data_IF_311559522328
#
_entry.id   IF_311559522328
#
_cell.length_a   1.000
_cell.length_b   1.000
_cell.length_c   1.000
_cell.angle_alpha   90.00
_cell.angle_beta   90.00
_cell.angle_gamma   90.00
#
_symmetry.space_group_name_H-M   'P 1'
#
loop_
_entity.id
_entity.type
_entity.pdbx_description
1 polymer ?
#
# COMPACT_ATOMS: atom_id res chain seq x y z
N UNK A 1 41.00 58.99 70.20
CA UNK A 1 39.57 58.51 71.68
C UNK A 1 38.74 57.61 70.42
N UNK A 2 38.02 56.86 70.54
CA UNK A 2 36.87 55.95 69.83
C UNK A 2 35.99 56.03 69.07
N UNK A 3 36.44 55.01 68.10
CA UNK A 3 35.42 54.07 67.05
C UNK A 3 34.78 54.58 66.28
N UNK A 4 34.38 53.93 65.17
CA UNK A 4 33.31 53.53 64.39
C UNK A 4 33.82 52.37 63.23
N UNK A 5 32.75 51.71 62.43
CA UNK A 5 32.93 50.02 61.98
C UNK A 5 33.06 50.56 60.95
N UNK A 6 33.54 49.21 60.15
CA UNK A 6 33.16 48.43 58.83
C UNK A 6 32.62 49.10 57.48
N UNK A 7 32.99 48.74 56.48
CA UNK A 7 31.63 48.36 55.02
C UNK A 7 33.27 47.82 53.98
N UNK A 8 32.71 46.30 53.80
CA UNK A 8 33.47 46.25 52.68
C UNK A 8 32.08 45.94 51.29
N UNK A 9 32.83 45.77 49.60
CA UNK A 9 32.03 44.95 48.86
C UNK A 9 31.67 45.58 47.67
N UNK A 10 31.30 45.01 46.78
CA UNK A 10 31.17 45.16 45.36
C UNK A 10 31.13 45.26 44.54
N UNK A 11 32.08 45.07 43.29
CA UNK A 11 31.65 45.75 42.12
C UNK A 11 30.57 45.04 41.68
N UNK A 12 29.62 45.06 40.96
CA UNK A 12 28.03 44.27 40.18
C UNK A 12 28.70 43.85 38.92
N UNK A 13 28.58 42.77 38.69
CA UNK A 13 28.70 42.39 37.19
C UNK A 13 27.11 42.09 36.81
N UNK A 14 26.49 43.14 36.35
CA UNK A 14 24.76 42.11 35.87
C UNK A 14 24.71 41.72 34.88
N UNK A 15 24.61 40.23 34.99
CA UNK A 15 24.51 39.07 34.19
C UNK A 15 22.40 39.21 33.86
N UNK A 16 22.35 39.85 32.93
CA UNK A 16 21.04 39.45 32.32
C UNK A 16 20.74 38.42 32.07
N UNK A 17 19.64 38.09 32.84
CA UNK A 17 18.72 36.76 33.05
C UNK A 17 17.80 36.74 31.34
N UNK A 18 18.10 36.69 30.44
CA UNK A 18 16.56 36.56 29.37
C UNK A 18 16.01 35.48 29.78
N UNK A 19 14.70 35.79 30.05
CA UNK A 19 14.19 34.11 30.15
C UNK A 19 13.72 34.07 28.62
N UNK A 20 14.74 32.43 28.24
CA UNK A 20 14.65 32.18 26.59
C UNK A 20 13.02 31.73 26.73
N UNK A 21 12.26 32.28 26.11
CA UNK A 21 11.19 31.88 25.48
C UNK A 21 11.03 30.65 24.49
N UNK A 22 10.67 29.48 25.19
CA UNK A 22 10.80 28.37 24.28
C UNK A 22 9.48 28.19 23.46
N UNK A 23 9.42 28.35 22.14
CA UNK A 23 8.62 28.24 21.34
C UNK A 23 7.74 27.16 21.53
N UNK A 24 7.05 26.73 22.09
CA UNK A 24 6.17 25.92 21.84
C UNK A 24 5.37 25.87 20.79
N UNK A 25 6.22 24.68 19.84
CA UNK A 25 5.36 24.25 18.64
C UNK A 25 4.46 23.54 18.96
N UNK A 26 3.55 24.23 19.05
CA UNK A 26 2.00 23.22 19.16
C UNK A 26 1.98 22.64 18.01
N UNK A 27 2.63 20.94 18.00
CA UNK A 27 2.89 19.93 16.66
C UNK A 27 1.14 19.96 16.93
N UNK A 28 0.67 20.57 15.60
CA UNK A 28 -0.53 19.99 14.58
C UNK A 28 -1.21 18.84 14.84
N UNK A 29 -1.62 18.08 15.46
CA UNK A 29 -2.46 16.65 15.29
C UNK A 29 -2.41 16.08 13.44
N UNK A 30 -1.95 15.19 13.46
CA UNK A 30 -1.99 15.00 12.01
C UNK A 30 -3.51 14.65 11.64
N UNK A 31 -3.93 15.32 10.32
CA UNK A 31 -5.17 15.71 9.88
C UNK A 31 -5.50 13.97 9.23
N UNK A 32 -7.04 14.33 9.21
CA UNK A 32 -7.30 12.87 8.20
C UNK A 32 -8.83 13.31 7.75
N UNK A 33 -8.47 13.76 6.21
CA UNK A 33 -9.16 14.26 5.14
C UNK A 33 -9.75 12.67 4.30
N UNK A 34 -10.88 13.28 4.29
CA UNK A 34 -12.09 12.12 3.30
C UNK A 34 -12.55 12.98 2.04
N UNK A 35 -12.04 12.09 0.68
CA UNK A 35 -13.21 12.44 -0.55
C UNK A 35 -13.91 11.03 -0.35
N UNK A 36 -15.50 11.06 -0.45
CA UNK A 36 -16.23 10.39 -0.74
C UNK A 36 -17.35 10.77 -1.81
N UNK A 37 -17.00 9.95 -3.41
CA UNK A 37 -17.87 10.25 -4.20
C UNK A 37 -18.54 8.64 -4.29
N UNK A 38 -20.27 9.03 -4.66
CA UNK A 38 -21.40 8.20 -5.33
C UNK A 38 -21.92 8.95 -6.36
N UNK A 39 -21.27 8.30 -8.02
CA UNK A 39 -22.41 8.56 -8.63
C UNK A 39 -23.39 6.89 -9.08
N UNK A 40 -24.39 7.64 -9.27
CA UNK A 40 -25.69 6.68 -9.45
C UNK A 40 -26.61 6.90 -10.07
N UNK A 41 -27.00 8.18 -10.86
CA UNK A 41 -27.95 8.92 -11.34
C UNK A 41 -27.56 8.95 -13.16
N UNK A 42 -26.63 7.95 -13.78
CA UNK A 42 -26.67 8.12 -15.23
C UNK A 42 -27.78 7.60 -16.05
N UNK A 43 -27.67 8.89 -17.00
CA UNK A 43 -29.14 9.03 -17.75
C UNK A 43 -29.12 7.31 -18.11
N UNK A 44 -28.24 6.50 -18.74
CA UNK A 44 -28.30 5.37 -19.29
C UNK A 44 -28.88 4.32 -18.83
N UNK A 45 -27.55 4.16 -17.96
CA UNK A 45 -27.27 2.98 -17.09
C UNK A 45 -27.15 3.42 -15.28
N UNK A 46 -27.92 4.05 -14.51
CA UNK A 46 -28.12 4.12 -13.53
C UNK A 46 -27.62 3.36 -12.37
N UNK A 47 -26.81 3.71 -11.19
CA UNK A 47 -26.78 2.35 -10.09
C UNK A 47 -27.83 2.50 -8.88
N UNK A 48 -27.98 1.85 -8.14
CA UNK A 48 -28.56 1.84 -6.94
C UNK A 48 -27.81 1.86 -6.04
N UNK A 49 -26.81 1.16 -6.02
CA UNK A 49 -25.71 1.64 -4.80
C UNK A 49 -24.60 2.64 -4.29
N UNK A 50 -24.55 3.35 -5.19
CA UNK A 50 -23.02 4.05 -5.10
C UNK A 50 -23.54 4.75 -4.22
N UNK A 51 -24.93 6.00 -4.32
CA UNK A 51 -25.45 7.12 -3.08
C UNK A 51 -25.49 6.30 -1.64
N UNK A 52 -26.11 5.33 -1.56
CA UNK A 52 -26.31 4.36 -0.34
C UNK A 52 -24.29 4.24 0.24
N UNK A 53 -24.03 3.56 -0.51
CA UNK A 53 -22.05 3.28 -0.37
C UNK A 53 -21.57 4.13 0.05
N UNK A 54 -21.42 5.84 -0.34
CA UNK A 54 -21.53 6.56 0.04
C UNK A 54 -22.05 7.47 1.13
N UNK A 55 -23.63 6.77 1.64
CA UNK A 55 -23.40 7.46 2.97
C UNK A 55 -22.84 6.56 4.48
N UNK A 56 -22.80 5.41 4.18
CA UNK A 56 -22.35 4.56 4.65
C UNK A 56 -20.83 4.60 5.41
N UNK A 57 -20.31 4.56 3.99
CA UNK A 57 -18.63 5.25 4.07
C UNK A 57 -18.79 6.44 4.93
N UNK A 58 -19.25 7.86 4.94
CA UNK A 58 -19.14 9.07 5.74
C UNK A 58 -19.46 8.82 6.83
N UNK A 59 -20.47 7.84 7.28
CA UNK A 59 -21.03 7.81 8.93
C UNK A 59 -19.52 7.39 9.53
N UNK A 60 -18.76 6.08 8.58
CA UNK A 60 -17.80 5.21 9.43
C UNK A 60 -16.52 5.78 9.34
N UNK A 61 -16.25 6.94 8.13
CA UNK A 61 -15.07 7.69 8.25
C UNK A 61 -14.97 8.65 9.35
N UNK A 62 -16.00 8.90 9.59
CA UNK A 62 -16.49 10.55 10.25
C UNK A 62 -16.26 9.78 12.12
N UNK A 63 -16.76 8.69 12.08
CA UNK A 63 -16.77 8.11 13.32
C UNK A 63 -15.10 7.56 13.96
N UNK A 64 -14.54 7.52 12.71
CA UNK A 64 -13.02 7.38 12.79
C UNK A 64 -12.04 8.62 12.85
N UNK A 65 -12.99 9.70 13.14
CA UNK A 65 -11.92 11.23 13.01
C UNK A 65 -11.83 11.68 12.25
N UNK A 66 -12.00 11.53 10.69
CA UNK A 66 -11.79 12.04 9.15
C UNK A 66 -13.03 13.31 8.99
N UNK A 67 -12.43 13.90 8.99
CA UNK A 67 -12.98 15.29 7.78
C UNK A 67 -13.81 14.97 6.74
N UNK A 68 -14.80 14.76 6.29
CA UNK A 68 -15.57 14.20 5.06
C UNK A 68 -15.91 15.00 4.33
N UNK A 69 -15.49 15.03 2.98
CA UNK A 69 -16.26 15.75 2.07
C UNK A 69 -16.86 15.26 1.39
N UNK A 70 -18.61 14.96 1.26
CA UNK A 70 -18.78 13.66 0.55
C UNK A 70 -19.35 14.61 -0.73
N UNK A 71 -19.65 13.59 -1.89
CA UNK A 71 -20.77 14.13 -3.30
C UNK A 71 -21.19 13.20 -3.69
N UNK A 72 -22.68 13.15 -4.44
CA UNK A 72 -23.26 12.55 -5.35
C UNK A 72 -23.27 13.24 -6.84
N UNK A 73 -23.30 12.12 -7.36
CA UNK A 73 -23.97 12.56 -8.99
C UNK A 73 -22.93 13.74 -9.65
N UNK A 74 -21.70 13.23 -9.08
CA UNK A 74 -20.63 14.41 -10.14
C UNK A 74 -20.77 14.01 -11.22
N UNK A 75 -20.20 15.57 -11.99
CA UNK A 75 -20.22 15.59 -13.24
C UNK A 75 -18.21 15.56 -13.38
N UNK A 76 -17.80 15.49 -14.27
CA UNK A 76 -15.99 15.98 -14.82
C UNK A 76 -15.39 16.86 -13.72
N UNK A 77 -15.69 17.58 -14.25
CA UNK A 77 -14.86 19.19 -13.79
C UNK A 77 -15.29 19.10 -12.08
N UNK A 78 -16.30 18.91 -11.16
CA UNK A 78 -16.60 18.61 -10.31
C UNK A 78 -15.73 17.94 -9.35
N UNK A 79 -15.64 16.46 -9.51
CA UNK A 79 -14.95 15.23 -9.03
C UNK A 79 -13.55 15.60 -9.56
N UNK A 80 -12.84 16.43 -10.30
CA UNK A 80 -11.35 16.93 -10.60
C UNK A 80 -10.81 17.39 -9.59
N UNK A 81 -11.90 18.56 -9.52
CA UNK A 81 -11.48 19.82 -8.28
C UNK A 81 -11.99 19.11 -7.12
N UNK A 82 -13.03 18.74 -7.03
CA UNK A 82 -12.97 17.87 -5.59
C UNK A 82 -11.43 17.08 -5.20
N UNK A 83 -11.21 16.31 -5.97
CA UNK A 83 -9.45 15.77 -5.75
C UNK A 83 -8.50 16.69 -5.62
N UNK A 84 -8.63 17.36 -6.04
CA UNK A 84 -7.78 18.77 -6.23
C UNK A 84 -7.45 19.54 -5.01
N UNK A 85 -9.27 19.83 -4.28
CA UNK A 85 -9.25 20.42 -2.78
C UNK A 85 -8.97 19.62 -1.96
N UNK A 86 -9.16 18.11 -1.75
CA UNK A 86 -8.71 17.61 -0.97
C UNK A 86 -7.57 16.55 -0.35
N UNK A 87 -6.87 17.14 -1.53
CA UNK A 87 -5.36 17.16 -1.74
C UNK A 87 -4.24 18.36 -0.88
N UNK A 88 -5.21 19.34 -1.70
CA UNK A 88 -4.28 20.23 -1.17
C UNK A 88 -3.90 20.69 0.13
N UNK A 89 -2.77 20.96 0.46
CA UNK A 89 -1.87 21.53 1.85
C UNK A 89 -2.55 20.11 2.93
N UNK A 90 -2.40 19.00 2.12
CA UNK A 90 -1.69 17.95 3.21
C UNK A 90 -0.14 17.99 3.57
N UNK A 91 0.20 17.42 4.61
CA UNK A 91 1.37 17.67 5.78
C UNK A 91 1.91 16.07 5.55
N UNK A 92 3.17 16.31 6.26
CA UNK A 92 3.67 14.87 6.94
C UNK A 92 2.99 14.72 7.66
N UNK A 93 2.65 13.13 7.91
CA UNK A 93 1.88 12.67 8.89
C UNK A 93 0.26 12.72 8.88
N UNK A 94 -0.05 13.40 7.67
CA UNK A 94 -1.70 13.50 7.22
C UNK A 94 -2.42 12.01 7.06
N UNK A 95 -3.44 11.72 6.77
CA UNK A 95 -4.32 10.22 5.72
C UNK A 95 -5.22 11.42 5.19
N UNK A 96 -4.96 10.83 3.99
CA UNK A 96 -6.41 11.01 2.85
C UNK A 96 -6.61 9.64 2.28
N UNK A 97 -7.89 9.94 2.26
CA UNK A 97 -8.98 8.56 1.93
C UNK A 97 -10.00 9.21 0.64
N UNK A 98 -9.58 8.38 0.12
CA UNK A 98 -10.84 8.94 -1.66
C UNK A 98 -11.13 7.66 -1.39
N UNK A 99 -12.71 8.26 -1.70
CA UNK A 99 -13.60 6.36 -2.01
C UNK A 99 -14.38 6.87 -3.66
N UNK A 100 -14.14 6.32 -4.23
CA UNK A 100 -14.95 6.64 -5.50
C UNK A 100 -16.09 4.76 -5.83
N UNK A 101 -17.39 5.60 -5.58
CA UNK A 101 -18.62 4.69 -6.20
C UNK A 101 -19.06 5.11 -7.37
N UNK A 102 -19.40 4.25 -8.63
CA UNK A 102 -19.81 4.14 -9.15
C UNK A 102 -19.35 3.65 -10.68
N UNK A 103 -19.88 3.93 -11.93
CA UNK A 103 -19.17 3.73 -13.11
C UNK A 103 -17.93 3.90 -13.56
N UNK A 104 -16.86 2.42 -13.73
CA UNK A 104 -15.87 2.88 -14.35
C UNK A 104 -16.13 1.55 -15.77
N UNK A 105 -14.76 1.70 -16.57
CA UNK A 105 -13.27 0.87 -17.62
C UNK A 105 -12.22 1.13 -17.38
N UNK A 106 -11.69 0.10 -18.44
CA UNK A 106 -10.60 0.16 -18.54
C UNK A 106 -10.36 0.19 -20.21
N UNK A 107 -9.21 1.59 -20.39
CA UNK A 107 -9.14 1.44 -22.40
C UNK A 107 -7.37 1.75 -22.01
N UNK A 108 -6.75 1.06 -23.39
CA UNK A 108 -5.57 1.41 -23.41
C UNK A 108 -4.41 1.15 -21.95
N UNK A 109 -4.76 0.41 -21.08
CA UNK A 109 -3.80 -0.17 -19.64
C UNK A 109 -4.49 1.38 -19.10
N UNK A 110 -5.25 2.09 -18.62
CA UNK A 110 -5.78 3.07 -17.98
C UNK A 110 -7.01 2.42 -17.79
N UNK A 111 -7.51 3.04 -16.04
CA UNK A 111 -8.47 2.78 -15.49
C UNK A 111 -9.19 4.02 -15.48
N UNK A 112 -10.03 4.43 -15.91
CA UNK A 112 -11.13 5.74 -16.08
C UNK A 112 -12.46 5.41 -15.02
N UNK A 113 -12.99 6.32 -14.42
CA UNK A 113 -14.10 6.78 -13.91
C UNK A 113 -14.79 7.25 -14.41
N UNK A 114 -16.33 6.96 -14.43
CA UNK A 114 -17.15 7.63 -15.54
C UNK A 114 -18.03 8.76 -14.79
N UNK A 115 -17.67 10.26 -14.92
CA UNK A 115 -18.93 11.03 -14.34
C UNK A 115 -20.12 11.14 -14.62
N UNK A 116 -21.37 11.47 -13.74
CA UNK A 116 -22.31 11.76 -14.09
C UNK A 116 -22.62 12.98 -15.33
N UNK A 117 -23.20 12.66 -16.62
CA UNK A 117 -23.80 13.25 -17.56
C UNK A 117 -22.52 13.16 -18.73
N UNK A 118 -21.49 12.15 -18.88
CA UNK A 118 -20.47 11.62 -19.20
C UNK A 118 -21.07 10.75 -20.42
N UNK A 119 -21.68 11.31 -22.02
CA UNK A 119 -21.30 10.79 -23.13
C UNK A 119 -20.25 9.98 -23.73
N UNK A 120 -20.62 8.80 -24.02
CA UNK A 120 -19.25 7.82 -24.49
C UNK A 120 -19.86 7.44 -25.51
N UNK A 121 -19.70 8.19 -26.63
CA UNK A 121 -20.36 7.66 -28.22
C UNK A 121 -19.30 6.72 -28.71
N UNK A 122 -17.92 7.37 -28.53
CA UNK A 122 -16.31 7.16 -29.24
C UNK A 122 -15.21 6.83 -28.34
N UNK A 123 -14.48 5.88 -28.68
CA UNK A 123 -13.35 5.80 -27.97
C UNK A 123 -12.43 7.25 -27.29
N UNK A 124 -12.19 8.06 -27.95
CA UNK A 124 -11.52 8.91 -27.64
C UNK A 124 -12.56 10.23 -26.77
N UNK A 125 -13.57 9.58 -26.78
CA UNK A 125 -14.93 10.46 -25.52
C UNK A 125 -14.15 10.08 -24.18
N UNK A 126 -13.65 8.75 -24.02
CA UNK A 126 -13.62 8.06 -22.55
C UNK A 126 -12.33 9.05 -22.35
N UNK A 127 -11.23 9.26 -23.01
CA UNK A 127 -10.06 10.09 -22.70
C UNK A 127 -10.56 11.71 -22.20
N UNK A 128 -11.08 12.42 -22.67
CA UNK A 128 -12.07 13.62 -22.77
C UNK A 128 -13.16 13.61 -21.94
N UNK A 129 -14.37 12.83 -21.29
CA UNK A 129 -14.65 12.70 -20.66
C UNK A 129 -14.63 12.17 -19.29
N UNK A 130 -13.91 11.51 -19.13
CA UNK A 130 -14.06 10.51 -17.59
C UNK A 130 -12.93 11.14 -17.18
N UNK A 131 -12.44 10.93 -16.03
CA UNK A 131 -11.45 11.05 -14.96
C UNK A 131 -10.34 9.39 -15.01
N UNK A 132 -9.08 10.02 -15.07
CA UNK A 132 -8.00 8.43 -14.55
C UNK A 132 -8.08 7.78 -13.12
N UNK A 133 -8.09 7.02 -12.58
CA UNK A 133 -7.20 6.81 -11.41
C UNK A 133 -6.10 7.23 -11.41
N UNK A 134 -5.19 7.07 -12.13
CA UNK A 134 -4.23 8.16 -12.35
C UNK A 134 -4.09 9.60 -11.91
N UNK A 135 -5.11 10.36 -12.34
CA UNK A 135 -5.45 11.49 -11.87
C UNK A 135 -5.34 11.70 -10.01
N UNK A 136 -5.86 10.75 -9.42
CA UNK A 136 -6.07 10.66 -8.05
C UNK A 136 -4.93 10.64 -7.30
N UNK A 137 -4.03 9.39 -7.92
CA UNK A 137 -2.88 9.18 -7.46
C UNK A 137 -1.46 10.57 -7.96
N UNK A 138 -1.69 10.89 -8.96
CA UNK A 138 -0.77 12.46 -9.01
C UNK A 138 -1.35 13.47 -8.64
N UNK A 139 -2.30 13.46 -8.39
CA UNK A 139 -2.91 14.31 -7.25
C UNK A 139 -2.83 14.08 -5.55
N UNK A 140 -2.35 12.90 -5.26
CA UNK A 140 -2.07 12.99 -4.02
C UNK A 140 -0.39 12.41 -3.96
N UNK A 141 0.40 12.43 -5.19
CA UNK A 141 1.73 12.70 -5.31
C UNK A 141 2.21 13.55 -4.72
N UNK A 142 1.78 15.09 -5.16
CA UNK A 142 2.03 15.96 -4.92
C UNK A 142 1.73 16.58 -3.82
N UNK A 143 0.69 15.65 -2.67
CA UNK A 143 0.58 15.87 -1.61
C UNK A 143 1.85 15.41 -0.38
N UNK A 144 2.13 16.02 0.67
CA UNK A 144 2.90 15.76 1.77
C UNK A 144 2.78 14.64 2.43
N UNK A 145 1.26 14.09 2.43
CA UNK A 145 0.37 12.91 2.89
C UNK A 145 1.11 12.08 3.42
N UNK A 146 1.37 11.41 4.87
CA UNK A 146 1.99 10.40 4.80
C UNK A 146 1.56 8.70 4.41
N UNK A 147 0.04 8.71 4.69
CA UNK A 147 -0.90 7.57 4.36
C UNK A 147 -2.10 8.27 3.17
N UNK A 148 -1.76 7.59 2.18
CA UNK A 148 -3.06 7.66 1.01
C UNK A 148 -3.42 6.92 0.76
N UNK A 149 -4.90 6.46 0.82
CA UNK A 149 -5.80 5.75 0.60
C UNK A 149 -6.70 5.85 -0.70
N UNK A 150 -7.01 5.06 -1.50
CA UNK A 150 -7.74 5.20 -2.73
C UNK A 150 -8.48 3.77 -2.85
N UNK A 151 -9.72 4.10 -2.56
CA UNK A 151 -10.80 2.87 -2.96
C UNK A 151 -11.47 3.03 -3.85
N UNK A 152 -11.76 2.17 -5.17
CA UNK A 152 -12.48 2.17 -6.30
C UNK A 152 -13.44 1.13 -5.92
N UNK A 153 -14.96 1.65 -6.08
CA UNK A 153 -15.95 0.24 -6.06
C UNK A 153 -16.67 0.40 -7.47
N UNK A 154 -15.96 0.42 -8.51
CA UNK A 154 -16.71 0.22 -9.93
C UNK A 154 -16.63 -0.83 -10.33
N UNK A 155 -17.10 -1.22 -11.55
CA UNK A 155 -17.31 -2.24 -12.86
C UNK A 155 -16.34 -1.66 -13.53
N UNK A 156 -15.66 -2.80 -14.31
CA UNK A 156 -14.08 -2.80 -14.77
C UNK A 156 -14.55 -3.26 -16.14
N UNK A 157 -15.94 -3.53 -16.44
CA UNK A 157 -16.35 -3.86 -17.87
C UNK A 157 -16.63 -2.36 -18.76
N UNK A 158 -16.29 -2.71 -20.44
CA UNK A 158 -16.63 -1.69 -21.29
C UNK A 158 -18.08 -1.75 -21.18
N UNK A 159 -19.28 -0.70 -21.04
CA UNK A 159 -20.27 -0.85 -21.16
C UNK A 159 -20.81 -0.46 -22.02
N UNK A 160 -20.41 0.05 -23.07
CA UNK A 160 -20.24 0.84 -24.62
C UNK A 160 -20.47 -0.28 -25.25
N UNK A 161 -21.81 -0.64 -26.00
CA UNK A 161 -21.82 -1.96 -27.11
C UNK A 161 -21.43 -1.09 -28.54
N UNK A 162 -20.36 -1.67 -29.24
CA UNK A 162 -19.88 -1.42 -30.07
C UNK A 162 -18.53 -1.02 -30.51
N UNK A 163 -17.91 -1.11 -29.12
CA UNK A 163 -16.09 -1.17 -29.63
C UNK A 163 -15.63 -2.86 -29.43
N UNK A 164 -14.82 -2.82 -30.25
CA UNK A 164 -13.96 -4.16 -31.05
C UNK A 164 -13.44 -4.39 -29.16
N UNK A 165 -13.82 -5.82 -28.53
CA UNK A 165 -13.37 -6.19 -27.32
C UNK A 165 -12.20 -5.60 -27.14
N UNK A 166 -12.24 -4.68 -26.29
CA UNK A 166 -10.49 -3.63 -25.97
C UNK A 166 -10.33 -4.90 -24.98
N UNK A 167 -9.11 -5.30 -24.30
CA UNK A 167 -8.32 -6.34 -24.01
C UNK A 167 -8.78 -5.62 -22.21
N UNK A 168 -10.21 -6.25 -21.42
CA UNK A 168 -10.46 -5.99 -20.28
C UNK A 168 -9.74 -5.87 -19.26
N UNK A 169 -9.65 -4.46 -18.48
CA UNK A 169 -9.29 -4.85 -17.15
C UNK A 169 -7.83 -4.39 -16.71
N UNK A 170 -7.73 -3.97 -15.48
CA UNK A 170 -6.87 -2.65 -15.90
C UNK A 170 -5.39 -2.75 -15.81
N UNK A 171 -4.54 -1.98 -15.76
CA UNK A 171 -3.35 -1.81 -15.90
C UNK A 171 -2.76 -1.57 -14.52
N UNK A 172 -1.84 -2.39 -14.41
CA UNK A 172 -0.51 -2.25 -13.13
C UNK A 172 -0.40 -0.45 -12.65
N UNK A 173 -0.75 -0.07 -11.64
CA UNK A 173 -0.67 1.09 -10.68
C UNK A 173 1.11 0.91 -10.77
N UNK A 174 1.94 0.82 -11.67
CA UNK A 174 3.61 0.71 -11.15
C UNK A 174 3.93 1.61 -10.92
N UNK A 175 3.26 3.03 -10.72
CA UNK A 175 4.21 4.52 -10.41
C UNK A 175 3.31 4.72 -8.71
N UNK A 176 2.62 3.93 -8.42
CA UNK A 176 1.67 4.77 -7.17
C UNK A 176 2.94 5.50 -6.59
N UNK A 177 2.58 6.80 -5.66
CA UNK A 177 3.26 7.39 -4.86
C UNK A 177 3.76 6.59 -3.26
N UNK A 178 4.68 7.16 -2.85
CA UNK A 178 5.53 6.25 -1.31
C UNK A 178 3.96 6.51 -0.53
N UNK A 179 3.47 5.51 0.05
CA UNK A 179 2.30 5.44 1.41
C UNK A 179 0.87 5.27 0.87
N UNK A 180 0.59 5.11 -0.82
CA UNK A 180 -0.05 4.48 -1.00
C UNK A 180 -1.05 3.25 -0.58
N UNK A 181 -2.48 3.19 -0.70
CA UNK A 181 -2.90 1.81 -0.77
C UNK A 181 -3.98 2.44 -1.80
N UNK A 182 -4.27 1.48 -3.11
CA UNK A 182 -5.31 1.09 -4.02
C UNK A 182 -5.92 0.03 -3.28
N UNK A 183 -7.24 -0.29 -3.54
CA UNK A 183 -8.08 -0.88 -3.33
C UNK A 183 -9.32 -1.22 -3.95
N UNK A 184 -9.59 -2.23 -4.89
CA UNK A 184 -10.26 -2.41 -5.87
C UNK A 184 -11.25 -3.10 -5.65
N UNK A 185 -12.69 -3.07 -5.68
CA UNK A 185 -13.87 -4.06 -4.83
C UNK A 185 -14.31 -5.54 -5.83
N UNK A 186 -13.29 -5.41 -6.92
CA UNK A 186 -13.22 -6.96 -7.95
C UNK A 186 -12.02 -6.53 -8.97
N UNK A 187 -11.69 -7.72 -8.90
CA UNK A 187 -10.72 -8.12 -9.90
C UNK A 187 -10.28 -7.93 -11.03
N UNK A 188 -9.24 -7.42 -11.81
CA UNK A 188 -9.12 -7.04 -13.22
C UNK A 188 -10.25 -8.01 -13.86
N UNK A 189 -11.02 -7.46 -15.19
CA UNK A 189 -11.84 -8.16 -15.90
C UNK A 189 -13.42 -8.64 -15.66
N UNK A 190 -13.15 -8.22 -14.22
CA UNK A 190 -14.92 -8.41 -13.50
C UNK A 190 -15.65 -7.39 -13.26
N UNK A 191 -16.45 -8.04 -12.81
CA UNK A 191 -17.59 -6.89 -12.79
C UNK A 191 -17.86 -6.57 -10.86
N UNK A 192 -18.19 -5.44 -10.82
CA UNK A 192 -18.23 -5.38 -9.48
C UNK A 192 -19.75 -5.64 -8.69
N UNK A 193 -20.08 -6.43 -8.05
CA UNK A 193 -21.41 -7.11 -8.14
C UNK A 193 -22.52 -5.70 -7.06
N UNK A 194 -23.17 -5.68 -7.41
CA UNK A 194 -24.26 -4.84 -7.31
C UNK A 194 -25.18 -5.24 -5.56
N UNK A 195 -24.88 -6.27 -5.12
CA UNK A 195 -25.39 -7.35 -4.34
C UNK A 195 -27.05 -7.26 -4.28
N UNK A 196 -27.20 -7.66 -3.25
CA UNK A 196 -29.42 -7.66 -2.77
C UNK A 196 -29.76 -6.51 -1.94
N UNK A 197 -28.35 -5.76 -1.23
CA UNK A 197 -28.77 -5.06 -0.47
C UNK A 197 -28.91 -3.32 -0.74
N UNK A 198 -29.14 -2.37 -0.08
CA UNK A 198 -28.80 -1.20 -0.15
C UNK A 198 -27.29 -0.93 -0.73
N UNK A 199 -26.45 -1.28 -0.01
CA UNK A 199 -24.87 -1.27 -0.17
C UNK A 199 -24.31 -2.18 -0.92
N UNK A 200 -23.17 -2.12 -1.72
CA UNK A 200 -22.46 -3.29 -2.66
C UNK A 200 -21.64 -3.85 -1.35
N UNK A 201 -21.83 -5.74 -2.03
CA UNK A 201 -21.17 -6.25 -0.88
C UNK A 201 -19.66 -5.87 -0.29
N UNK A 202 -18.84 -5.30 -1.27
CA UNK A 202 -17.84 -4.72 -0.74
C UNK A 202 -17.66 -3.55 -0.09
N UNK A 203 -18.29 -2.56 0.28
CA UNK A 203 -18.45 -1.68 0.54
C UNK A 203 -19.25 -1.72 2.18
N UNK A 204 -20.51 -2.76 2.12
CA UNK A 204 -20.98 -3.34 3.52
C UNK A 204 -19.77 -4.15 4.25
N UNK A 205 -18.59 -4.91 3.64
CA UNK A 205 -17.94 -5.74 4.72
C UNK A 205 -16.72 -4.68 4.65
N UNK A 206 -16.45 -3.52 3.69
CA UNK A 206 -15.66 -2.71 4.34
C UNK A 206 -15.73 -1.82 5.45
N UNK A 207 -17.32 -1.28 6.04
CA UNK A 207 -17.77 -0.58 7.06
C UNK A 207 -17.90 -1.00 7.96
N UNK A 208 -17.83 -2.55 7.74
CA UNK A 208 -18.26 -3.25 9.34
C UNK A 208 -16.82 -3.76 9.58
N UNK A 209 -15.66 -4.36 8.73
CA UNK A 209 -14.49 -4.37 9.15
C UNK A 209 -13.58 -3.08 10.14
N UNK A 210 -13.98 -1.99 8.99
CA UNK A 210 -13.17 -0.56 9.63
C UNK A 210 -13.79 -0.64 11.03
N UNK A 211 -15.55 0.01 11.35
CA UNK A 211 -16.23 -0.19 12.40
C UNK A 211 -15.81 -0.90 13.36
N UNK A 212 -15.33 -2.49 13.58
CA UNK A 212 -14.90 -3.17 14.10
C UNK A 212 -13.52 -3.56 14.74
N UNK A 213 -12.40 -2.74 13.61
CA UNK A 213 -11.14 -3.16 13.93
C UNK A 213 -10.62 -1.88 13.45
N UNK A 214 -11.11 -1.14 13.54
CA UNK A 214 -9.63 -0.14 13.47
C UNK A 214 -9.29 0.16 14.67
N UNK A 215 -9.46 0.08 15.93
CA UNK A 215 -8.76 0.10 16.98
C UNK A 215 -7.76 -1.34 17.56
N UNK A 216 -7.61 -2.15 16.73
CA UNK A 216 -6.79 -3.53 16.60
C UNK A 216 -5.88 -3.89 15.58
N UNK A 217 -6.30 -3.46 14.31
CA UNK A 217 -5.81 -4.20 13.04
C UNK A 217 -5.21 -2.58 12.46
N UNK A 218 -3.96 -2.73 11.66
CA UNK A 218 -3.70 -1.39 10.48
C UNK A 218 -4.66 -2.00 9.38
N UNK A 219 -4.54 -0.75 8.25
CA UNK A 219 -5.49 -0.27 7.65
C UNK A 219 -5.14 -1.28 6.12
N UNK A 220 -4.02 -2.39 5.54
CA UNK A 220 -3.87 -3.28 5.34
C UNK A 220 -4.60 -4.44 5.82
N UNK A 221 -4.67 -5.07 6.84
CA UNK A 221 -5.30 -6.05 7.16
C UNK A 221 -6.47 -6.08 7.30
N UNK A 222 -7.11 -4.88 7.81
CA UNK A 222 -8.71 -4.19 7.67
C UNK A 222 -9.16 -4.38 6.02
N UNK A 223 -8.44 -4.06 5.16
CA UNK A 223 -8.53 -4.70 3.70
C UNK A 223 -8.77 -5.97 3.15
N UNK A 224 -7.50 -6.48 3.88
CA UNK A 224 -7.26 -8.06 3.42
C UNK A 224 -8.66 -8.63 3.86
N UNK A 225 -9.35 -8.43 5.34
CA UNK A 225 -10.55 -8.88 5.98
C UNK A 225 -11.68 -8.68 5.54
N UNK A 226 -11.43 -7.45 4.88
CA UNK A 226 -13.11 -7.10 4.28
C UNK A 226 -12.90 -7.84 2.92
N UNK A 227 -11.93 -8.13 2.44
CA UNK A 227 -11.46 -8.90 0.85
C UNK A 227 -12.21 -10.25 0.99
N UNK A 228 -11.60 -10.68 2.40
CA UNK A 228 -11.53 -12.18 2.40
C UNK A 228 -13.54 -12.75 2.84
N UNK A 229 -14.12 -11.86 3.14
CA UNK A 229 -15.27 -11.58 3.46
C UNK A 229 -16.47 -12.00 2.03
N UNK A 230 -15.94 -10.97 1.24
CA UNK A 230 -16.64 -10.41 0.01
C UNK A 230 -16.26 -11.99 -0.90
N UNK A 231 -15.07 -12.21 -0.57
CA UNK A 231 -14.49 -13.57 -1.33
C UNK A 231 -15.67 -14.79 -1.22
N UNK A 232 -15.77 -14.67 0.13
CA UNK A 232 -16.97 -16.10 0.92
C UNK A 232 -18.28 -16.18 0.13
N UNK A 233 -18.34 -14.62 0.78
CA UNK A 233 -20.01 -14.57 0.40
C UNK A 233 -20.64 -14.60 -0.99
N UNK A 234 -19.57 -13.48 -1.87
CA UNK A 234 -20.50 -13.42 -3.20
C UNK A 234 -18.89 -14.01 -4.49
N UNK A 235 -17.89 -14.88 -4.07
CA UNK A 235 -17.30 -15.08 -5.20
C UNK A 235 -16.11 -13.92 -5.56
N UNK A 236 -16.96 -12.46 -5.68
CA UNK A 236 -16.38 -11.36 -5.67
C UNK A 236 -14.49 -11.43 -5.23
N UNK A 237 -13.94 -10.72 -5.95
CA UNK A 237 -12.51 -10.92 -5.58
C UNK A 237 -11.95 -9.48 -5.33
N UNK A 238 -12.16 -9.10 -4.48
CA UNK A 238 -11.35 -7.69 -4.24
C UNK A 238 -9.85 -8.01 -4.56
N UNK A 239 -9.64 -6.65 -5.05
CA UNK A 239 -7.68 -6.74 -4.98
C UNK A 239 -6.85 -4.95 -4.68
N UNK A 240 -5.77 -5.50 -4.32
CA UNK A 240 -5.23 -4.65 -3.27
C UNK A 240 -4.15 -4.69 -3.76
N UNK A 241 -3.20 -3.20 -4.19
CA UNK A 241 -1.91 -2.83 -4.39
C UNK A 241 -1.56 -2.18 -4.36
N UNK A 242 -0.08 -1.97 -2.61
CA UNK A 242 0.43 -0.89 -2.07
C UNK A 242 1.95 -1.98 -1.97
N UNK A 243 2.64 -0.61 -1.56
CA UNK A 243 4.07 -1.08 -1.06
C UNK A 243 4.21 -2.10 -0.12
N UNK A 244 4.75 -3.13 -0.42
CA UNK A 244 4.70 -4.11 1.28
C UNK A 244 5.30 -4.01 1.98
N UNK A 245 6.46 -2.96 1.69
CA UNK A 245 7.39 -2.01 2.75
C UNK A 245 7.15 -1.37 3.47
N UNK A 246 5.80 -0.76 2.83
CA UNK A 246 5.34 0.20 4.02
C UNK A 246 4.61 0.01 6.05
N UNK A 247 5.21 1.01 6.63
CA UNK A 247 5.20 0.56 8.08
C UNK A 247 3.89 0.29 8.21
N UNK A 248 3.09 -0.39 9.36
CA UNK A 248 1.76 -0.31 9.65
C UNK A 248 0.97 0.63 10.11
N UNK A 249 0.05 1.02 9.01
CA UNK A 249 -0.99 2.54 9.31
C UNK A 249 -2.31 2.01 10.32
N UNK A 250 -2.32 2.84 11.26
CA UNK A 250 -3.30 2.36 12.30
C UNK A 250 -4.72 3.69 12.31
N UNK A 251 -5.57 3.62 11.65
CA UNK A 251 -6.70 4.14 12.23
C UNK A 251 -6.98 4.68 13.14
N UNK A 252 -7.15 4.06 13.87
CA UNK A 252 -7.16 4.44 15.64
C UNK A 252 -5.99 3.49 16.21
N UNK A 253 -5.03 4.51 16.79
CA UNK A 253 -3.71 3.83 17.11
C UNK A 253 -4.52 3.35 18.63
N UNK A 254 -4.21 1.68 18.88
CA UNK A 254 -4.44 1.28 19.74
C UNK A 254 -4.23 2.34 21.24
N UNK A 255 -5.26 1.43 22.22
CA UNK A 255 -4.85 2.39 23.54
C UNK A 255 -3.64 2.25 24.09
N UNK A 256 -2.59 2.33 24.02
CA UNK A 256 -1.42 1.85 24.83
C UNK A 256 -1.67 0.69 25.56
N UNK A 257 -2.43 -0.51 24.77
CA UNK A 257 -1.93 -1.86 25.09
C UNK A 257 -1.04 -2.09 24.42
N UNK A 258 -0.18 -2.97 25.32
CA UNK A 258 1.24 -3.64 24.49
C UNK A 258 0.93 -4.61 23.38
N UNK A 259 1.09 -3.70 21.93
CA UNK A 259 1.61 -4.44 21.59
C UNK A 259 2.80 -4.78 21.75
N UNK A 260 2.86 -6.42 21.91
CA UNK A 260 4.23 -7.37 21.97
C UNK A 260 5.13 -6.31 21.20
N UNK A 261 5.76 -5.89 22.04
CA UNK A 261 7.27 -5.54 21.05
C UNK A 261 7.92 -7.18 21.23
N UNK A 262 7.59 -7.97 20.47
CA UNK A 262 8.05 -8.84 19.89
C UNK A 262 9.03 -8.41 19.40
N UNK A 263 10.80 -8.66 20.28
CA UNK A 263 11.58 -8.07 19.30
C UNK A 263 11.70 -8.62 17.63
N UNK A 264 11.33 -7.63 16.85
CA UNK A 264 11.75 -8.41 15.42
C UNK A 264 12.47 -8.93 15.56
N UNK A 265 12.91 -10.62 15.03
CA UNK A 265 13.84 -11.13 15.40
C UNK A 265 14.90 -10.56 14.44
N UNK A 266 16.06 -10.10 14.89
CA UNK A 266 17.38 -9.51 14.43
C UNK A 266 17.87 -10.85 14.17
N UNK A 267 17.70 -10.78 12.45
CA UNK A 267 18.60 -12.20 12.00
C UNK A 267 20.19 -11.26 12.02
N UNK A 268 20.63 -11.54 13.46
CA UNK A 268 21.85 -11.93 13.67
C UNK A 268 21.98 -12.87 14.09
N UNK A 269 22.94 -13.82 13.26
CA UNK A 269 24.02 -15.07 13.21
C UNK A 269 23.60 -15.61 14.14
N UNK A 270 22.43 -16.34 14.19
CA UNK A 270 22.45 -18.18 14.77
C UNK A 270 23.63 -18.81 14.85
N UNK A 271 24.61 -18.69 15.84
CA UNK A 271 25.46 -19.46 16.09
C UNK A 271 24.56 -21.10 16.34
N UNK A 272 25.45 -22.12 15.49
CA UNK A 272 25.44 -22.92 15.84
C UNK A 272 24.42 -24.01 15.05
N UNK A 273 24.94 -24.56 14.02
CA UNK A 273 23.83 -25.33 13.49
C UNK A 273 23.41 -26.43 14.29
N UNK A 274 21.52 -26.81 13.93
CA UNK A 274 21.07 -28.06 14.56
C UNK A 274 21.63 -29.33 13.34
N UNK A 275 21.81 -29.98 14.78
CA UNK A 275 22.33 -31.45 13.79
C UNK A 275 21.85 -32.38 12.78
N UNK A 276 20.68 -31.86 12.36
CA UNK A 276 19.91 -32.18 11.69
C UNK A 276 18.96 -31.38 10.36
N UNK A 277 19.48 -31.08 9.09
CA UNK A 277 19.60 -30.84 8.34
C UNK A 277 19.61 -31.37 7.15
N UNK A 278 18.15 -31.66 6.26
CA UNK A 278 18.32 -32.69 5.36
C UNK A 278 19.46 -32.66 4.69
N UNK A 279 20.04 -33.66 4.06
CA UNK A 279 20.95 -33.95 3.34
C UNK A 279 20.45 -33.96 1.79
N UNK A 280 20.95 -32.77 1.00
CA UNK A 280 20.75 -32.36 -0.34
C UNK A 280 21.14 -33.18 -1.37
N UNK A 281 20.18 -33.88 -1.91
CA UNK A 281 19.38 -34.73 -3.06
C UNK A 281 20.02 -34.86 -4.23
N UNK A 282 20.82 -33.16 -4.69
CA UNK A 282 21.07 -32.52 -6.00
C UNK A 282 19.88 -31.69 -6.54
N UNK A 283 18.68 -32.32 -5.99
CA UNK A 283 17.63 -31.26 -6.67
C UNK A 283 16.97 -30.16 -5.79
N UNK A 284 16.83 -29.09 -6.71
CA UNK A 284 16.63 -27.74 -6.30
C UNK A 284 15.08 -27.18 -6.50
N UNK A 285 14.32 -28.13 -7.25
CA UNK A 285 12.79 -27.65 -7.31
C UNK A 285 11.99 -28.15 -5.80
N UNK A 286 10.94 -27.17 -5.51
CA UNK A 286 10.81 -27.89 -4.33
C UNK A 286 11.60 -27.49 -2.82
N UNK A 287 12.83 -26.98 -3.16
CA UNK A 287 13.28 -26.81 -1.71
C UNK A 287 13.55 -25.13 -1.60
N UNK A 288 13.78 -24.76 -0.13
CA UNK A 288 13.75 -23.87 0.55
C UNK A 288 15.44 -23.51 1.10
N UNK A 289 15.78 -22.41 1.06
CA UNK A 289 17.22 -22.22 1.18
C UNK A 289 17.51 -20.45 1.76
N UNK A 290 17.85 -20.54 2.84
CA UNK A 290 18.52 -19.29 3.89
C UNK A 290 19.60 -18.73 3.17
N UNK A 291 19.41 -18.05 2.34
CA UNK A 291 20.47 -17.46 1.76
C UNK A 291 21.38 -16.19 3.18
N UNK A 292 22.56 -15.88 2.67
CA UNK A 292 22.81 -15.15 3.70
C UNK A 292 24.18 -14.04 2.74
N UNK A 293 24.30 -12.62 2.48
CA UNK A 293 25.26 -12.43 1.40
C UNK A 293 26.43 -11.26 2.60
N UNK A 294 27.44 -11.57 1.89
CA UNK A 294 28.60 -10.60 2.84
C UNK A 294 28.38 -8.91 3.13
N UNK A 295 27.06 -8.46 2.70
CA UNK A 295 26.65 -7.22 3.22
C UNK A 295 25.77 -7.54 4.26
N UNK A 296 25.52 -8.75 4.91
CA UNK A 296 24.68 -9.20 6.62
C UNK A 296 22.89 -8.78 6.12
N UNK A 297 22.90 -8.81 4.59
CA UNK A 297 21.39 -9.34 4.24
C UNK A 297 21.17 -10.94 4.42
N UNK A 298 19.74 -11.17 5.02
CA UNK A 298 19.56 -12.31 4.82
C UNK A 298 18.26 -13.07 4.34
N UNK A 299 17.89 -13.89 3.10
CA UNK A 299 16.79 -13.68 2.60
C UNK A 299 15.87 -15.24 2.66
N UNK A 300 15.27 -16.02 2.51
CA UNK A 300 14.33 -17.25 1.87
C UNK A 300 14.37 -17.32 0.29
N UNK A 301 14.81 -18.25 -0.12
CA UNK A 301 15.03 -18.43 -1.63
C UNK A 301 14.24 -20.02 -1.71
N UNK A 302 13.06 -19.83 -2.37
CA UNK A 302 12.69 -21.36 -3.16
C UNK A 302 12.37 -21.58 -4.37
N UNK A 303 13.20 -22.19 -4.38
CA UNK A 303 13.14 -22.94 -5.92
C UNK A 303 11.76 -24.12 -6.26
N UNK A 304 11.82 -23.19 -6.97
CA UNK A 304 9.96 -24.01 -7.63
C UNK A 304 10.69 -24.65 -8.96
N UNK A 305 9.64 -25.43 -9.64
CA UNK A 305 9.53 -26.44 -10.43
C UNK A 305 9.42 -25.70 -11.97
N UNK A 306 9.82 -25.95 -13.25
CA UNK A 306 9.75 -24.98 -14.66
C UNK A 306 10.76 -23.24 -14.44
N UNK A 307 11.59 -23.88 -13.43
CA UNK A 307 12.63 -22.21 -13.52
C UNK A 307 12.42 -21.09 -12.67
N UNK A 308 11.02 -21.00 -12.04
CA UNK A 308 10.42 -19.88 -11.18
C UNK A 308 11.09 -20.45 -9.67
N UNK A 309 11.55 -19.25 -9.51
CA UNK A 309 11.53 -18.82 -8.24
C UNK A 309 10.62 -17.95 -7.36
N UNK A 310 10.31 -18.20 -5.78
CA UNK A 310 10.31 -16.86 -4.85
C UNK A 310 11.50 -16.38 -4.20
N UNK A 311 11.60 -15.49 -3.53
CA UNK A 311 12.34 -14.99 -2.51
C UNK A 311 11.56 -14.26 -1.89
N UNK A 312 12.14 -14.35 -0.17
CA UNK A 312 11.80 -13.99 0.70
C UNK A 312 12.25 -12.86 1.27
N UNK A 313 12.53 -11.47 1.28
CA UNK A 313 13.20 -10.49 2.36
C UNK A 313 13.46 -10.99 3.91
N UNK A 314 14.25 -10.70 4.78
CA UNK A 314 13.84 -10.33 6.06
C UNK A 314 12.87 -9.82 6.86
N UNK A 315 12.26 -8.70 5.53
CA UNK A 315 11.04 -7.97 6.04
C UNK A 315 9.38 -8.94 5.50
N UNK A 316 9.70 -9.78 5.03
CA UNK A 316 8.82 -10.75 4.40
C UNK A 316 8.26 -11.26 3.28
N UNK A 317 8.62 -9.65 2.66
CA UNK A 317 8.70 -9.40 1.14
C UNK A 317 8.70 -10.63 0.32
N UNK A 318 7.39 -11.73 -0.50
CA UNK A 318 7.86 -12.59 -1.50
C UNK A 318 7.71 -11.50 -3.08
N UNK A 319 9.17 -11.77 -3.60
CA UNK A 319 9.03 -11.31 -4.61
C UNK A 319 9.42 -12.70 -5.46
N UNK A 320 8.96 -12.49 -7.14
CA UNK A 320 9.44 -13.61 -8.41
C UNK A 320 10.73 -13.23 -8.74
N UNK A 321 11.39 -14.82 -9.41
CA UNK A 321 12.09 -14.50 -9.76
C UNK A 321 12.44 -15.69 -10.90
N UNK A 322 13.58 -15.75 -11.88
CA UNK A 322 14.00 -17.17 -12.26
C UNK A 322 15.27 -17.85 -11.70
N UNK A 323 14.93 -19.34 -12.16
CA UNK A 323 16.73 -19.47 -12.01
C UNK A 323 17.07 -20.89 -13.11
N UNK A 324 18.03 -21.21 -13.38
CA UNK A 324 18.25 -21.64 -14.02
C UNK A 324 19.76 -23.23 -13.42
N UNK A 325 19.31 -24.27 -13.62
CA UNK A 325 20.55 -25.19 -13.36
C UNK A 325 21.60 -25.56 -14.35
N UNK A 326 22.81 -25.28 -14.75
CA UNK A 326 23.61 -25.30 -15.72
C UNK A 326 24.55 -26.92 -15.29
N UNK A 327 24.55 -28.11 -15.57
CA UNK A 327 25.07 -28.95 -15.72
C UNK A 327 24.89 -29.57 -13.74
N UNK A 328 26.24 -30.30 -13.54
CA UNK A 328 25.49 -30.85 -11.92
C UNK A 328 25.75 -29.96 -10.94
N UNK A 329 26.38 -28.64 -11.08
CA UNK A 329 26.49 -27.98 -10.27
C UNK A 329 26.35 -26.97 -10.17
N UNK A 330 26.00 -26.14 -11.11
CA UNK A 330 25.96 -24.43 -11.16
C UNK A 330 24.49 -23.82 -11.33
N UNK A 331 24.66 -23.03 -10.65
CA UNK A 331 22.91 -21.96 -10.88
C UNK A 331 22.98 -20.80 -11.01
N UNK A 332 22.30 -20.37 -11.93
CA UNK A 332 21.65 -18.86 -12.31
C UNK A 332 20.39 -18.60 -11.73
N UNK A 333 20.24 -17.51 -11.05
CA UNK A 333 19.08 -16.83 -10.35
C UNK A 333 18.60 -15.95 -10.91
N UNK A 334 18.04 -15.14 -11.41
CA UNK A 334 17.20 -13.27 -11.38
C UNK A 334 16.35 -13.10 -10.96
N UNK A 335 16.67 -12.04 -10.42
CA UNK A 335 15.62 -11.86 -9.42
C UNK A 335 14.67 -9.92 -10.14
N UNK A 336 13.26 -10.01 -9.77
CA UNK A 336 12.44 -9.00 -10.26
C UNK A 336 13.77 -8.28 -11.75
N UNK A 337 13.14 -9.56 -12.57
CA UNK A 337 13.80 -9.16 -14.22
C UNK A 337 15.04 -8.95 -14.76
N UNK A 338 15.80 -9.34 -13.81
CA UNK A 338 17.60 -8.77 -13.81
C UNK A 338 18.05 -7.60 -12.87
N UNK A 339 16.91 -7.17 -12.23
CA UNK A 339 17.38 -6.33 -11.29
C UNK A 339 18.37 -6.97 -10.47
N UNK A 340 18.66 -8.09 -10.01
CA UNK A 340 19.70 -8.74 -9.32
C UNK A 340 19.76 -10.20 -10.05
N UNK A 341 20.90 -10.50 -9.97
CA UNK A 341 21.90 -11.84 -11.07
C UNK A 341 22.46 -12.25 -9.99
N UNK A 342 22.49 -13.87 -9.87
CA UNK A 342 22.75 -14.51 -8.72
C UNK A 342 24.03 -15.29 -9.31
N UNK A 343 25.03 -16.23 -9.19
CA UNK A 343 25.65 -17.45 -9.47
C UNK A 343 26.01 -17.91 -8.34
N UNK A 344 25.80 -19.26 -8.68
CA UNK A 344 26.34 -20.08 -7.23
C UNK A 344 26.52 -21.94 -7.94
N UNK A 345 27.10 -22.37 -6.92
CA UNK A 345 28.01 -23.57 -7.04
C UNK A 345 27.18 -24.51 -5.94
N UNK A 346 26.39 -25.28 -6.08
CA UNK A 346 26.31 -26.50 -5.20
C UNK A 346 27.46 -26.95 -4.98
N UNK A 347 27.48 -27.35 -3.60
CA UNK A 347 28.58 -27.72 -3.05
C UNK A 347 27.98 -28.38 -1.33
N UNK A 348 27.75 -29.90 -1.09
CA UNK A 348 27.78 -30.46 0.17
C UNK A 348 26.49 -29.95 0.97
N UNK A 349 25.04 -29.39 0.14
CA UNK A 349 24.58 -29.38 0.82
C UNK A 349 23.91 -27.60 0.83
N UNK A 350 24.60 -27.24 0.51
CA UNK A 350 25.59 -25.30 0.37
C UNK A 350 25.15 -24.73 -1.12
N UNK A 351 24.91 -23.54 -1.38
CA UNK A 351 24.93 -22.82 -2.44
C UNK A 351 25.79 -21.66 -1.56
N UNK A 352 26.93 -21.45 -2.82
CA UNK A 352 28.11 -20.28 -2.67
C UNK A 352 28.29 -19.72 -4.33
N UNK A 353 28.43 -18.36 -4.10
CA UNK A 353 29.01 -17.52 -5.07
C UNK A 353 28.61 -16.22 -5.21
N UNK A 354 28.48 -15.60 -6.33
CA UNK A 354 28.62 -14.27 -6.29
C UNK A 354 27.01 -13.43 -7.31
N UNK A 355 27.07 -12.21 -6.72
CA UNK A 355 25.77 -11.27 -7.09
C UNK A 355 26.18 -10.07 -7.51
N UNK A 356 25.21 -9.89 -8.18
CA UNK A 356 25.12 -8.16 -9.10
C UNK A 356 23.41 -7.72 -8.96
N UNK A 357 23.99 -6.47 -8.87
CA UNK A 357 22.76 -5.52 -9.31
C UNK A 357 22.85 -4.41 -9.82
N UNK A 358 21.52 -3.74 -10.23
CA UNK A 358 22.09 -2.32 -10.64
C UNK A 358 22.95 -1.12 -9.95
N UNK A 359 22.02 -1.30 -8.73
CA UNK A 359 22.69 0.06 -7.74
C UNK A 359 23.50 -0.62 -6.76
N UNK A 360 24.35 -1.45 -7.12
CA UNK A 360 25.11 -2.10 -5.45
C UNK A 360 26.45 -2.89 -6.31
N UNK A 361 28.03 -2.48 -5.94
CA UNK A 361 28.67 -3.56 -5.95
C UNK A 361 29.14 -4.66 -5.87
N UNK A 362 29.34 -5.73 -6.58
CA UNK A 362 29.40 -7.27 -6.73
C UNK A 362 29.63 -7.72 -5.45
N UNK A 363 29.01 -8.50 -5.10
CA UNK A 363 29.03 -9.36 -3.34
C UNK A 363 28.65 -11.05 -3.80
N UNK A 364 29.67 -11.38 -2.04
CA UNK A 364 29.51 -13.04 -2.13
C UNK A 364 28.49 -13.47 -1.25
N UNK A 365 27.65 -14.03 -1.49
CA UNK A 365 26.68 -14.53 -0.87
C UNK A 365 26.84 -16.57 -0.64
N UNK A 366 26.41 -16.70 0.50
CA UNK A 366 25.80 -18.66 0.54
C UNK A 366 24.87 -18.76 1.20
N UNK A 367 24.08 -20.27 0.72
CA UNK A 367 22.73 -20.21 1.24
C UNK A 367 22.96 -22.34 2.00
N UNK A 368 21.95 -21.97 2.86
CA UNK A 368 21.66 -23.67 3.44
C UNK A 368 20.57 -23.76 3.73
N UNK A 369 20.33 -25.05 3.24
CA UNK A 369 18.94 -25.39 2.45
C UNK A 369 18.15 -26.00 4.46
N UNK A 370 16.70 -25.67 4.08
CA UNK A 370 15.96 -25.47 5.26
C UNK A 370 15.23 -26.71 5.62
#
# INVERSE_FOLDING_TARGET
MNRVTRTVLSMAVLLLCMPEIASVTHAQNPKRVALIVGNSNYADTPLRNPSSDADAMEGTLTSLGFEVTKLKDVGKQQLEDAVDDVTRGLSKGDTCFIFFAGHGMQMDGQNYLVPVGASIDEPQHVKQRCVTVSYFLDALRFSDCSLKIVVVDACRNNPFRGFRRSTSGLADLGDAPEGTIVSFSTSPKTAALDGNGENSPYVESLVKVLGSRADEADIVRIFIEASQVVRASTGQKPYLEFDASMPDFFLKRPAAATLPTKPVPSMKKAETKPANSPAFNGVLAGTTWLVEDSQGAACLITFIDDGVLHYTADRGLRKNGTWEKTGTNKVTISINDGFANLEATIKGGTLQGRGTSLNTPEWTWSATLQ
#
